data_IF_941401286026
#
_entry.id   IF_941401286026
#
_cell.length_a   1.000
_cell.length_b   1.000
_cell.length_c   1.000
_cell.angle_alpha   90.00
_cell.angle_beta   90.00
_cell.angle_gamma   90.00
#
_symmetry.space_group_name_H-M   'P 1'
#
loop_
_entity.id
_entity.type
_entity.pdbx_description
1 polymer ?
#
# COMPACT_ATOMS: atom_id res chain seq x y z
N UNK A 1 -21.43 -16.95 21.00
CA UNK A 1 -20.77 -15.41 21.02
C UNK A 1 -21.41 -15.40 20.78
N UNK A 2 -21.90 -13.70 21.51
CA UNK A 2 -22.23 -12.48 21.60
C UNK A 2 -21.68 -11.56 20.48
N UNK A 3 -22.71 -11.29 19.46
CA UNK A 3 -22.12 -10.44 18.54
C UNK A 3 -20.88 -9.20 18.79
N UNK A 4 -19.96 -9.06 18.47
CA UNK A 4 -19.17 -8.65 18.92
C UNK A 4 -19.91 -6.61 17.46
N UNK A 5 -20.70 -5.78 18.29
CA UNK A 5 -21.24 -4.39 17.54
C UNK A 5 -19.96 -3.52 17.33
N UNK A 6 -19.98 -3.38 16.40
CA UNK A 6 -19.01 -2.39 16.06
C UNK A 6 -19.44 -1.23 16.74
N UNK A 7 -17.87 -0.84 17.24
CA UNK A 7 -18.05 0.92 18.00
C UNK A 7 -17.48 1.99 16.54
N UNK A 8 -18.15 2.87 16.50
CA UNK A 8 -18.31 3.83 15.69
C UNK A 8 -17.95 5.15 15.71
N UNK A 9 -16.74 5.35 15.44
CA UNK A 9 -16.54 6.90 15.96
C UNK A 9 -15.87 7.61 14.65
N UNK A 10 -16.69 9.33 15.13
CA UNK A 10 -15.62 10.47 13.87
C UNK A 10 -13.93 10.43 14.14
N UNK A 11 -13.14 10.30 13.38
CA UNK A 11 -11.67 10.37 13.98
C UNK A 11 -11.58 12.10 13.76
N UNK A 12 -12.64 12.74 12.95
CA UNK A 12 -12.38 14.25 12.42
C UNK A 12 -13.30 15.00 13.51
N UNK A 13 -14.27 14.66 14.38
CA UNK A 13 -15.34 14.74 15.49
C UNK A 13 -14.42 15.05 16.70
N UNK A 14 -14.73 13.45 16.98
CA UNK A 14 -14.48 12.93 18.07
C UNK A 14 -13.11 13.60 19.05
N UNK A 15 -13.14 14.33 20.12
CA UNK A 15 -11.41 14.70 21.29
C UNK A 15 -10.93 13.20 21.34
N UNK A 16 -9.42 13.85 21.50
CA UNK A 16 -8.82 12.75 21.56
C UNK A 16 -8.69 11.70 22.95
N UNK A 17 -9.23 12.38 23.79
CA UNK A 17 -9.29 11.64 25.14
C UNK A 17 -10.77 11.02 24.95
N UNK A 18 -11.56 11.14 24.17
CA UNK A 18 -13.07 10.36 23.69
C UNK A 18 -12.66 9.06 23.32
N UNK A 19 -11.63 9.07 22.41
CA UNK A 19 -11.12 8.20 21.24
C UNK A 19 -10.41 7.09 22.16
N UNK A 20 -9.33 7.99 23.17
CA UNK A 20 -9.06 6.90 24.10
C UNK A 20 -9.27 5.98 24.84
N UNK A 21 -10.36 6.69 25.58
CA UNK A 21 -11.71 5.68 26.49
C UNK A 21 -12.20 5.05 25.46
N UNK A 22 -12.36 4.42 24.17
CA UNK A 22 -13.42 3.81 23.24
C UNK A 22 -11.82 2.96 22.98
N UNK A 23 -10.84 2.94 23.06
CA UNK A 23 -9.95 1.97 22.87
C UNK A 23 -9.36 1.33 24.51
N UNK A 24 -9.81 1.62 25.64
CA UNK A 24 -10.08 1.03 26.63
C UNK A 24 -10.13 -0.06 26.93
N UNK A 25 -9.35 -1.12 27.18
CA UNK A 25 -9.81 -2.56 27.50
C UNK A 25 -9.43 -3.73 25.90
N UNK A 26 -9.15 -2.40 24.93
CA UNK A 26 -8.33 -3.41 23.98
C UNK A 26 -6.77 -3.88 24.08
N UNK A 27 -6.75 -5.59 23.39
CA UNK A 27 -5.87 -5.91 23.52
C UNK A 27 -4.53 -5.22 22.30
N UNK A 28 -5.10 -4.66 21.25
CA UNK A 28 -4.70 -4.37 19.76
C UNK A 28 -5.62 -3.28 19.31
N UNK A 29 -4.51 -2.33 18.46
CA UNK A 29 -4.95 -1.49 17.98
C UNK A 29 -4.53 -1.61 16.45
N UNK A 30 -5.43 -2.11 15.66
CA UNK A 30 -5.02 -1.87 14.54
C UNK A 30 -5.46 -0.85 13.39
N UNK A 31 -4.42 0.06 12.65
CA UNK A 31 -5.17 1.14 12.60
C UNK A 31 -4.87 0.87 10.61
N UNK A 32 -5.51 0.59 10.10
CA UNK A 32 -6.12 0.52 8.69
C UNK A 32 -6.55 1.64 8.21
N UNK A 33 -6.52 3.04 8.49
CA UNK A 33 -7.32 3.77 7.86
C UNK A 33 -6.49 4.44 6.53
N UNK A 34 -7.25 4.71 5.74
CA UNK A 34 -6.44 5.01 4.75
C UNK A 34 -7.23 6.32 4.01
N UNK A 35 -7.04 7.22 3.51
CA UNK A 35 -8.10 8.51 3.26
C UNK A 35 -8.46 8.39 1.31
N UNK A 36 -7.67 7.37 0.91
CA UNK A 36 -8.68 6.90 -0.81
C UNK A 36 -10.08 6.76 -0.81
N UNK A 37 -10.12 6.53 0.75
CA UNK A 37 -12.19 6.17 0.97
C UNK A 37 -12.97 7.01 0.90
N UNK A 38 -11.93 8.41 1.12
CA UNK A 38 -12.61 9.80 0.63
C UNK A 38 -12.76 10.73 -0.12
N UNK A 39 -12.42 9.87 -1.56
CA UNK A 39 -12.55 10.54 -2.89
C UNK A 39 -12.19 12.50 -2.69
N UNK A 40 -11.10 12.72 -3.19
CA UNK A 40 -10.82 14.69 -3.18
C UNK A 40 -9.50 15.05 -2.25
N UNK A 41 -10.00 16.15 -1.77
CA UNK A 41 -9.06 16.97 -0.97
C UNK A 41 -8.39 16.08 0.37
N UNK A 42 -8.72 14.75 1.13
CA UNK A 42 -8.75 13.82 2.01
C UNK A 42 -7.48 13.43 1.43
N UNK A 43 -6.61 13.38 0.06
CA UNK A 43 -5.45 12.95 -0.41
C UNK A 43 -4.26 13.56 -0.16
N UNK A 44 -4.22 13.97 1.34
CA UNK A 44 -3.13 14.89 1.33
C UNK A 44 -1.97 14.44 2.22
N UNK A 45 -0.95 14.29 2.20
CA UNK A 45 0.08 14.21 3.93
C UNK A 45 -0.40 14.71 4.54
N UNK A 46 -0.89 15.77 4.88
CA UNK A 46 -1.43 16.20 6.20
C UNK A 46 -2.28 15.40 6.86
N UNK A 47 -3.53 15.18 6.40
CA UNK A 47 -4.58 14.71 6.55
C UNK A 47 -4.69 13.00 6.99
N UNK A 48 -3.51 12.46 6.43
CA UNK A 48 -3.16 11.23 6.95
C UNK A 48 -2.06 11.00 7.80
N UNK A 49 -1.31 11.84 8.19
CA UNK A 49 -0.39 12.25 9.34
C UNK A 49 -1.34 12.29 10.51
N UNK A 50 -2.01 13.71 10.16
CA UNK A 50 -2.52 14.21 11.56
C UNK A 50 -3.21 12.97 12.28
N UNK A 51 -4.23 12.78 11.41
CA UNK A 51 -5.34 11.37 11.64
C UNK A 51 -4.71 10.07 12.47
N UNK A 52 -3.45 10.16 11.61
CA UNK A 52 -2.26 9.02 12.48
C UNK A 52 -1.73 9.27 13.39
N UNK A 53 -1.20 10.45 13.61
CA UNK A 53 -0.69 11.26 15.11
C UNK A 53 -1.81 11.02 16.08
N UNK A 54 -3.08 11.23 15.66
CA UNK A 54 -4.41 11.25 16.82
C UNK A 54 -4.52 9.99 17.14
N UNK A 55 -5.11 9.12 16.74
CA UNK A 55 -5.03 7.77 16.43
C UNK A 55 -3.54 7.40 17.45
N UNK A 56 -2.45 7.50 17.29
CA UNK A 56 -1.37 7.19 17.68
C UNK A 56 -1.43 7.61 19.16
N UNK A 57 -1.71 8.98 19.26
CA UNK A 57 -1.82 9.48 21.26
C UNK A 57 -3.05 9.03 21.72
N UNK A 58 -4.03 8.51 20.57
CA UNK A 58 -5.29 8.17 21.75
C UNK A 58 -4.80 6.51 22.19
N UNK A 59 -4.27 5.74 21.55
CA UNK A 59 -3.85 4.10 21.65
C UNK A 59 -2.81 4.13 23.25
N UNK A 60 -1.52 5.35 22.83
CA UNK A 60 -1.33 5.21 24.07
C UNK A 60 -1.33 5.49 25.10
N UNK A 61 -2.14 6.64 25.31
CA UNK A 61 -3.02 7.20 26.07
C UNK A 61 -3.92 5.90 27.06
N UNK A 62 -4.86 4.92 25.89
CA UNK A 62 -5.73 4.13 26.63
C UNK A 62 -4.52 2.94 26.99
N UNK A 63 -3.47 3.14 26.96
CA UNK A 63 -2.22 1.83 27.22
C UNK A 63 -2.31 0.60 26.43
N UNK A 64 -3.09 0.28 25.57
CA UNK A 64 -2.86 -0.31 24.77
C UNK A 64 -1.68 -1.02 24.55
N UNK A 65 -1.59 -2.79 24.57
CA UNK A 65 -0.84 -3.23 24.71
C UNK A 65 0.48 -3.33 23.27
N UNK A 66 -0.32 -3.37 22.35
CA UNK A 66 -0.01 -4.08 20.80
C UNK A 66 -0.51 -2.93 20.00
N UNK A 67 0.63 -1.97 18.68
CA UNK A 67 -0.19 -1.57 17.92
C UNK A 67 0.39 -2.02 16.86
N UNK A 68 -0.72 -2.24 15.61
CA UNK A 68 -0.63 -2.93 14.32
C UNK A 68 -0.55 -1.21 13.22
N UNK A 69 0.64 -1.39 12.62
CA UNK A 69 0.21 -0.46 11.96
C UNK A 69 0.12 -0.70 10.19
N UNK A 70 -1.19 -0.86 9.34
CA UNK A 70 -1.20 -0.68 8.01
C UNK A 70 -0.30 0.42 7.08
N UNK A 71 0.35 -0.15 6.61
CA UNK A 71 1.28 1.34 5.18
C UNK A 71 0.83 0.80 4.03
N UNK A 72 1.59 1.52 3.15
CA UNK A 72 1.62 1.17 1.70
C UNK A 72 2.61 0.59 1.09
N UNK A 73 3.21 0.33 0.18
CA UNK A 73 3.92 -0.41 -0.56
C UNK A 73 5.19 0.78 -1.26
N UNK A 74 4.72 2.08 -1.13
CA UNK A 74 5.26 3.50 -1.99
C UNK A 74 6.32 3.65 -0.60
N UNK A 75 6.53 3.18 0.61
CA UNK A 75 6.97 3.45 1.68
C UNK A 75 8.43 2.74 1.68
N UNK A 76 8.12 1.23 0.94
CA UNK A 76 9.47 0.41 0.94
C UNK A 76 11.06 0.70 0.16
N UNK A 77 11.55 0.67 0.64
CA UNK A 77 12.91 0.77 -0.03
C UNK A 77 13.24 -0.05 -1.22
N UNK A 78 13.57 0.37 -1.90
CA UNK A 78 13.93 0.11 -3.85
C UNK A 78 15.16 -0.52 -3.24
N UNK A 79 15.22 -1.96 -3.76
CA UNK A 79 16.15 -2.90 -3.06
C UNK A 79 17.84 -2.71 -4.22
N UNK A 80 17.77 -1.91 -5.20
CA UNK A 80 19.31 -1.32 -6.20
C UNK A 80 18.99 -0.12 -5.65
N UNK A 81 18.77 1.03 -4.64
CA UNK A 81 18.65 2.36 -4.26
C UNK A 81 18.54 1.99 -2.81
N UNK A 82 19.01 1.27 -1.86
CA UNK A 82 18.39 1.15 -0.46
C UNK A 82 18.26 2.72 0.67
N UNK A 83 18.82 3.75 0.10
CA UNK A 83 18.47 5.25 0.45
C UNK A 83 17.28 5.86 0.00
N UNK A 84 16.46 4.91 -0.99
CA UNK A 84 15.20 5.45 -1.52
C UNK A 84 13.93 4.71 -1.30
N UNK A 85 12.65 5.37 -1.17
CA UNK A 85 11.47 4.35 -0.88
C UNK A 85 10.88 4.85 -2.25
N UNK A 86 10.22 3.42 -2.90
CA UNK A 86 9.63 3.66 -3.87
C UNK A 86 8.90 4.46 -3.94
N UNK A 87 7.72 5.36 -3.08
CA UNK A 87 7.61 6.91 -3.72
C UNK A 87 8.69 8.28 -4.65
N UNK A 88 10.00 7.85 -4.36
CA UNK A 88 10.64 8.46 -4.79
C UNK A 88 11.26 8.36 -5.79
N UNK A 89 10.69 7.25 -6.58
CA UNK A 89 11.46 6.46 -7.81
C UNK A 89 10.17 6.34 -8.70
N UNK A 90 9.68 7.07 -9.90
CA UNK A 90 9.08 7.21 -10.63
C UNK A 90 9.02 6.04 -11.38
N UNK A 91 10.40 5.13 -11.48
CA UNK A 91 10.17 3.92 -12.31
C UNK A 91 8.92 2.93 -11.72
N UNK A 92 8.69 2.96 -10.15
CA UNK A 92 7.74 2.61 -9.38
C UNK A 92 6.22 2.94 -9.68
N UNK A 93 6.43 4.23 -9.97
CA UNK A 93 5.08 4.99 -10.42
C UNK A 93 4.60 4.44 -12.05
N UNK A 94 5.49 3.88 -12.69
CA UNK A 94 5.45 3.48 -14.20
C UNK A 94 4.94 2.35 -14.01
N UNK A 95 5.29 1.45 -13.64
CA UNK A 95 5.54 -0.06 -13.47
C UNK A 95 4.20 -0.58 -13.01
N UNK A 96 3.72 0.42 -11.85
CA UNK A 96 2.24 0.16 -10.95
C UNK A 96 1.56 0.41 -11.28
N UNK A 97 1.39 1.42 -12.42
CA UNK A 97 0.12 1.87 -13.67
C UNK A 97 -0.14 0.83 -14.57
N UNK A 98 1.00 0.28 -15.44
CA UNK A 98 1.52 -0.69 -16.46
C UNK A 98 0.85 -1.93 -15.80
N UNK A 99 1.20 -2.43 -14.64
CA UNK A 99 0.91 -3.19 -13.57
C UNK A 99 -0.87 -3.52 -13.61
N UNK A 100 -1.35 -2.48 -13.63
CA UNK A 100 -3.02 -1.87 -13.80
C UNK A 100 -3.28 -1.79 -15.32
N UNK A 101 -2.77 -1.26 -16.05
CA UNK A 101 -3.11 -1.15 -17.36
C UNK A 101 -3.63 -2.27 -18.24
N UNK A 102 -2.56 -3.23 -17.93
CA UNK A 102 -2.88 -4.64 -18.41
C UNK A 102 -4.02 -5.06 -18.41
N UNK A 103 -5.00 -4.92 -17.08
CA UNK A 103 -6.17 -5.08 -16.33
C UNK A 103 -7.39 -4.27 -16.77
N UNK A 104 -7.06 -3.18 -16.58
CA UNK A 104 -8.42 -2.23 -16.93
C UNK A 104 -8.79 -2.16 -18.40
N UNK A 105 -10.09 -1.99 -19.00
CA UNK A 105 -10.48 -0.93 -20.61
C UNK A 105 -11.68 0.04 -19.61
N UNK A 106 -11.60 0.93 -20.20
CA UNK A 106 -12.18 2.49 -20.15
C UNK A 106 -11.53 3.67 -21.28
N UNK A 107 -12.07 5.09 -20.51
CA UNK A 107 -11.39 6.06 -21.67
C UNK A 107 -10.22 6.70 -21.66
N UNK A 108 -9.39 6.35 -20.60
CA UNK A 108 -8.10 6.77 -19.99
C UNK A 108 -7.18 5.52 -20.73
N UNK A 109 -7.91 4.35 -21.32
CA UNK A 109 -7.39 3.66 -21.59
C UNK A 109 -6.62 3.65 -23.17
N UNK A 110 -7.25 4.70 -23.96
CA UNK A 110 -6.70 4.95 -25.45
C UNK A 110 -5.59 5.37 -25.32
N UNK A 111 -5.27 6.63 -24.37
CA UNK A 111 -3.48 6.88 -24.15
C UNK A 111 -2.65 6.13 -23.54
N UNK A 112 -3.26 5.32 -22.68
CA UNK A 112 -2.40 4.47 -22.13
C UNK A 112 -2.29 3.07 -23.04
N UNK A 113 -3.41 2.82 -24.06
CA UNK A 113 -3.13 1.59 -24.85
C UNK A 113 -2.21 2.06 -25.78
N UNK A 114 -2.00 3.27 -26.24
CA UNK A 114 -1.21 4.04 -26.77
C UNK A 114 -0.10 3.40 -26.58
N UNK A 115 0.44 3.93 -25.60
CA UNK A 115 1.55 3.47 -24.62
C UNK A 115 1.66 2.17 -24.98
N UNK A 116 0.82 1.30 -24.10
CA UNK A 116 1.07 -0.04 -24.36
C UNK A 116 1.63 -0.57 -25.71
N UNK A 117 0.97 -0.17 -26.71
CA UNK A 117 1.82 -0.99 -27.95
C UNK A 117 2.99 -0.20 -28.42
N UNK A 118 3.55 0.99 -27.86
CA UNK A 118 5.01 2.03 -28.45
C UNK A 118 5.44 0.81 -27.22
N UNK A 119 5.35 0.27 -26.61
CA UNK A 119 6.43 -0.56 -25.56
C UNK A 119 6.09 -2.06 -25.78
N UNK A 120 5.32 -2.12 -26.47
CA UNK A 120 5.23 -4.06 -27.64
C UNK A 120 6.17 -3.94 -28.60
N UNK A 121 5.75 -2.80 -28.76
CA UNK A 121 6.62 -2.85 -30.05
C UNK A 121 8.56 -2.12 -29.46
N UNK A 122 9.28 -1.79 -28.68
CA UNK A 122 10.57 -1.35 -28.48
C UNK A 122 10.75 -2.87 -27.64
N UNK A 123 10.11 -3.89 -27.11
CA UNK A 123 9.91 -4.79 -26.32
C UNK A 123 10.38 -5.98 -27.73
N UNK A 124 9.84 -6.11 -28.45
CA UNK A 124 9.91 -7.44 -29.91
C UNK A 124 10.84 -6.57 -30.65
N UNK A 125 12.05 -5.70 -30.67
CA UNK A 125 12.40 -5.23 -31.45
C UNK A 125 12.07 -4.30 -32.72
N UNK A 126 11.06 -3.95 -32.56
CA UNK A 126 10.08 -3.14 -33.61
C UNK A 126 10.32 -2.24 -33.38
N UNK A 127 10.44 -1.26 -32.39
CA UNK A 127 10.56 -0.06 -32.00
C UNK A 127 10.91 1.22 -32.87
N UNK A 128 10.93 2.30 -32.86
CA UNK A 128 10.85 3.11 -33.85
C UNK A 128 11.36 4.55 -32.78
N UNK A 129 11.35 6.00 -33.65
CA UNK A 129 11.74 6.87 -32.95
C UNK A 129 10.44 7.74 -32.33
N UNK A 130 8.97 7.26 -32.94
CA UNK A 130 7.59 7.70 -32.32
C UNK A 130 7.59 6.53 -30.66
N UNK A 131 7.67 5.46 -30.99
CA UNK A 131 7.49 4.37 -29.82
C UNK A 131 8.68 4.55 -28.77
N UNK A 132 9.97 4.94 -28.65
CA UNK A 132 10.73 5.65 -27.97
C UNK A 132 10.28 6.68 -27.09
N UNK A 133 10.08 7.78 -27.93
CA UNK A 133 9.41 8.98 -27.15
C UNK A 133 7.77 8.61 -26.78
N UNK A 134 6.83 7.83 -26.63
CA UNK A 134 6.31 7.87 -26.03
C UNK A 134 6.56 7.16 -25.15
N UNK A 135 7.02 6.24 -25.02
CA UNK A 135 7.81 5.60 -24.00
C UNK A 135 8.85 6.62 -22.79
N UNK A 136 9.14 7.41 -23.19
CA UNK A 136 9.71 8.16 -22.72
C UNK A 136 9.19 9.15 -22.25
N UNK A 137 8.10 9.87 -22.66
CA UNK A 137 6.83 10.89 -22.29
C UNK A 137 6.15 9.76 -21.23
N UNK A 138 5.49 8.92 -21.15
CA UNK A 138 4.68 8.13 -20.14
C UNK A 138 5.53 8.07 -19.15
N UNK A 139 7.14 8.17 -19.12
CA UNK A 139 8.01 7.80 -18.05
C UNK A 139 7.81 9.48 -17.01
N UNK A 140 7.19 10.56 -17.99
CA UNK A 140 6.72 11.62 -17.37
C UNK A 140 5.59 11.86 -16.85
N UNK A 141 5.03 10.61 -16.84
CA UNK A 141 3.48 10.93 -16.70
C UNK A 141 3.53 11.52 -15.33
N UNK A 142 3.98 10.31 -14.15
CA UNK A 142 3.60 11.14 -13.16
C UNK A 142 4.22 12.07 -12.49
N UNK A 143 3.02 13.30 -12.42
CA UNK A 143 4.03 14.32 -11.64
C UNK A 143 4.25 13.35 -10.12
N UNK A 144 5.99 13.70 -10.30
CA UNK A 144 6.53 13.17 -8.60
C UNK A 144 6.07 14.42 -7.52
N UNK A 145 5.26 15.72 -7.51
CA UNK A 145 4.93 16.66 -7.18
C UNK A 145 2.73 16.53 -7.27
N UNK A 146 2.76 15.82 -7.67
CA UNK A 146 1.25 15.51 -7.66
C UNK A 146 0.61 14.88 -6.58
N UNK A 147 -0.33 15.16 -5.65
CA UNK A 147 -1.28 14.93 -5.02
C UNK A 147 -1.14 13.16 -4.16
N UNK A 148 -0.82 12.67 -5.41
CA UNK A 148 -0.81 10.90 -4.88
C UNK A 148 0.68 10.86 -4.73
N UNK A 149 1.65 11.57 -5.07
CA UNK A 149 2.63 11.36 -4.42
C UNK A 149 2.92 12.28 -3.00
N UNK A 150 2.31 13.18 -2.87
CA UNK A 150 1.99 14.05 -1.50
C UNK A 150 1.94 13.04 -0.73
N UNK A 151 0.74 12.58 -1.07
CA UNK A 151 0.53 11.19 0.04
C UNK A 151 0.96 9.91 0.59
N UNK A 152 1.74 9.36 -0.55
CA UNK A 152 2.97 9.00 -0.18
C UNK A 152 4.04 9.38 0.32
N UNK A 153 4.40 10.45 0.11
CA UNK A 153 5.02 10.88 1.15
C UNK A 153 4.88 11.57 2.96
N UNK A 154 3.49 11.43 2.69
CA UNK A 154 2.94 11.38 4.51
C UNK A 154 2.85 10.12 4.39
N UNK A 155 2.58 8.68 4.00
CA UNK A 155 2.80 7.49 3.98
C UNK A 155 4.49 7.23 4.87
N UNK A 156 5.22 7.62 3.86
CA UNK A 156 7.17 7.73 4.84
C UNK A 156 7.01 8.73 5.93
N UNK A 157 6.59 9.83 6.03
CA UNK A 157 6.69 10.10 7.17
C UNK A 157 6.35 9.84 8.85
N UNK A 158 4.94 9.13 8.03
CA UNK A 158 4.40 8.34 9.61
C UNK A 158 4.88 7.25 9.75
N UNK A 159 5.50 6.95 8.72
CA UNK A 159 6.95 5.37 8.61
C UNK A 159 7.91 5.88 10.39
N UNK A 160 8.16 7.45 9.97
CA UNK A 160 9.34 7.57 11.17
C UNK A 160 8.56 7.81 12.54
N UNK A 161 7.04 7.32 12.77
CA UNK A 161 7.12 7.29 14.01
C UNK A 161 7.22 6.34 15.09
N UNK A 162 7.68 5.26 13.85
CA UNK A 162 7.54 3.69 14.11
C UNK A 162 9.16 3.69 14.35
N UNK A 163 9.86 3.60 12.94
CA UNK A 163 11.24 3.42 12.56
C UNK A 163 12.15 3.90 13.64
N UNK A 164 12.92 2.63 14.54
CA UNK A 164 13.53 2.89 15.50
C UNK A 164 13.21 3.24 16.97
N UNK A 165 11.62 2.94 17.11
CA UNK A 165 10.96 3.82 18.40
C UNK A 165 11.03 2.50 18.98
N UNK A 166 11.71 2.02 19.97
CA UNK A 166 11.32 1.31 20.84
C UNK A 166 10.16 1.41 22.75
N UNK A 167 10.21 2.87 22.54
CA UNK A 167 8.88 3.21 23.84
C UNK A 167 7.60 2.94 24.27
N UNK A 168 6.93 2.27 22.63
CA UNK A 168 5.97 1.05 22.65
C UNK A 168 6.11 0.38 21.76
N UNK A 169 5.14 -1.03 21.77
CA UNK A 169 5.12 -2.53 21.52
C UNK A 169 4.40 -2.08 19.74
N UNK A 170 4.96 -2.35 18.66
CA UNK A 170 4.41 -1.85 17.51
C UNK A 170 5.10 -2.75 16.48
N UNK A 171 4.06 -2.98 15.10
CA UNK A 171 4.57 -3.36 14.06
C UNK A 171 3.89 -2.27 12.91
N UNK A 172 4.81 -2.71 12.17
CA UNK A 172 4.42 -2.17 10.68
C UNK A 172 4.37 -2.97 9.63
N UNK A 173 3.05 -2.92 9.15
CA UNK A 173 3.05 -3.93 8.05
C UNK A 173 2.87 -3.35 6.74
N UNK A 174 3.50 -3.02 5.52
CA UNK A 174 3.19 -2.55 4.40
C UNK A 174 2.38 -3.82 3.31
N UNK A 175 1.48 -3.00 2.74
CA UNK A 175 0.85 -3.70 1.57
C UNK A 175 2.05 -3.84 0.24
N UNK A 176 2.15 -5.18 -0.22
CA UNK A 176 2.98 -5.03 -1.40
C UNK A 176 1.87 -4.26 -2.61
N UNK A 177 2.75 -4.10 -3.71
CA UNK A 177 2.16 -2.82 -4.71
C UNK A 177 1.07 -3.64 -5.29
N UNK A 178 0.91 -5.21 -5.47
CA UNK A 178 -0.50 -5.28 -6.21
C UNK A 178 -1.54 -6.04 -4.62
N UNK A 179 -2.00 -5.09 -4.18
CA UNK A 179 -3.06 -6.02 -2.92
C UNK A 179 -4.79 -5.64 -3.45
N UNK A 180 -5.37 -6.77 -3.63
CA UNK A 180 -6.25 -5.94 -4.12
C UNK A 180 -7.69 -7.51 -4.02
N UNK A 181 -9.22 -7.68 -4.38
CA UNK A 181 -9.70 -9.04 -4.01
C UNK A 181 -9.38 -10.13 -4.93
N UNK A 182 -9.19 -11.31 -4.33
CA UNK A 182 -8.63 -12.47 -5.40
C UNK A 182 -8.74 -13.52 -4.24
N UNK A 183 -8.37 -14.99 -5.17
CA UNK A 183 -8.39 -15.71 -4.07
C UNK A 183 -7.72 -16.02 -3.07
N UNK A 184 -8.33 -16.50 -1.87
CA UNK A 184 -7.70 -17.07 -0.76
C UNK A 184 -6.71 -18.02 -0.98
N UNK A 185 -5.19 -17.96 -0.79
CA UNK A 185 -3.96 -18.77 -0.66
C UNK A 185 -4.21 -19.55 0.07
N UNK A 186 -4.45 -18.84 1.27
CA UNK A 186 -4.32 -19.35 3.04
C UNK A 186 -2.58 -19.50 3.33
N UNK A 187 -1.55 -19.20 2.39
CA UNK A 187 -0.17 -18.40 3.07
C UNK A 187 0.32 -17.43 2.41
N UNK A 188 1.39 -16.86 2.73
CA UNK A 188 2.30 -15.78 2.38
C UNK A 188 3.89 -15.86 2.42
N UNK A 189 4.57 -15.21 2.35
CA UNK A 189 5.97 -15.27 2.47
C UNK A 189 6.03 -13.70 2.83
N UNK A 190 6.86 -13.00 4.05
CA UNK A 190 7.66 -12.07 4.42
C UNK A 190 8.61 -11.43 3.72
N UNK A 191 8.68 -10.02 3.45
CA UNK A 191 10.08 -8.95 3.10
C UNK A 191 10.28 -8.19 4.41
N UNK A 192 11.05 -7.75 5.12
CA UNK A 192 11.16 -6.81 5.57
C UNK A 192 12.05 -5.62 5.03
N UNK A 193 11.61 -4.30 5.00
CA UNK A 193 12.12 -3.22 4.86
C UNK A 193 11.86 -2.81 3.40
N UNK A 194 12.17 -3.70 2.44
CA UNK A 194 12.38 -3.23 0.70
C UNK A 194 10.72 -4.21 -0.20
N UNK A 195 10.74 -3.48 -1.07
CA UNK A 195 9.54 -3.68 -1.88
C UNK A 195 10.01 -5.45 -2.19
N UNK A 196 8.89 -5.91 -2.12
CA UNK A 196 9.22 -7.39 -2.59
C UNK A 196 8.48 -7.93 -4.10
N UNK A 197 10.31 -7.96 -4.98
CA UNK A 197 10.05 -8.74 -6.39
C UNK A 197 10.54 -9.68 -6.52
N UNK A 198 10.06 -10.03 -7.65
CA UNK A 198 10.01 -11.46 -8.12
C UNK A 198 11.76 -11.24 -8.51
N UNK A 199 12.72 -12.23 -8.94
CA UNK A 199 14.12 -12.44 -9.37
C UNK A 199 14.53 -12.03 -10.16
N UNK A 200 14.73 -11.28 -11.13
CA UNK A 200 15.13 -10.53 -12.50
C UNK A 200 15.46 -12.20 -13.56
N UNK A 201 14.96 -11.39 -14.80
CA UNK A 201 14.85 -12.72 -15.67
C UNK A 201 15.66 -12.17 -16.84
N UNK A 202 17.11 -11.15 -16.94
CA UNK A 202 17.91 -10.82 -17.21
C UNK A 202 17.59 -9.59 -17.99
N UNK A 203 18.15 -9.34 -19.47
CA UNK A 203 18.56 -7.83 -19.77
C UNK A 203 17.23 -6.99 -20.03
N UNK A 204 16.91 -6.72 -18.61
CA UNK A 204 16.02 -5.75 -18.44
C UNK A 204 16.74 -4.42 -17.96
N UNK A 205 16.27 -3.70 -19.23
CA UNK A 205 17.20 -2.28 -19.46
C UNK A 205 16.36 -1.77 -17.78
N UNK A 206 17.76 -0.25 -17.67
CA UNK A 206 17.83 0.16 -16.39
C UNK A 206 16.44 0.88 -15.64
N UNK A 207 15.24 0.79 -16.29
CA UNK A 207 13.90 1.01 -16.06
C UNK A 207 13.49 -0.23 -14.93
N UNK A 208 14.37 -0.98 -15.08
CA UNK A 208 14.10 -2.28 -14.64
C UNK A 208 13.63 -2.72 -13.06
N UNK A 209 13.62 -2.41 -11.91
CA UNK A 209 13.46 -3.25 -10.74
C UNK A 209 11.95 -3.58 -10.49
N UNK A 210 11.10 -2.99 -10.82
CA UNK A 210 9.52 -3.26 -10.59
C UNK A 210 8.86 -3.68 -11.72
N UNK A 211 9.68 -3.76 -13.16
CA UNK A 211 8.80 -4.22 -14.08
C UNK A 211 8.20 -5.78 -14.63
N UNK A 212 7.03 -6.58 -14.15
CA UNK A 212 6.75 -7.22 -13.98
C UNK A 212 6.99 -8.22 -12.93
N UNK A 213 7.31 -7.70 -12.27
CA UNK A 213 8.30 -8.28 -11.26
C UNK A 213 8.02 -7.84 -9.38
N UNK A 214 7.16 -7.07 -9.30
CA UNK A 214 5.62 -6.83 -8.44
C UNK A 214 5.84 -7.96 -8.18
N UNK A 215 5.80 -8.56 -6.46
CA UNK A 215 4.84 -9.25 -5.71
C UNK A 215 3.13 -8.70 -5.51
N UNK A 216 2.21 -9.81 -5.18
CA UNK A 216 1.13 -9.22 -4.72
C UNK A 216 0.68 -9.81 -3.67
N UNK A 217 -0.73 -9.47 -2.93
CA UNK A 217 -1.27 -10.38 -1.99
C UNK A 217 -2.94 -9.96 -2.48
N UNK A 218 -3.62 -11.35 -1.93
CA UNK A 218 -4.80 -11.00 -2.42
C UNK A 218 -5.71 -10.46 -0.54
N UNK A 219 -6.84 -9.77 -0.84
CA UNK A 219 -7.64 -8.99 0.31
C UNK A 219 -7.76 -10.02 1.90
N UNK A 220 -8.15 -11.43 0.96
CA UNK A 220 -8.21 -12.19 2.40
C UNK A 220 -7.00 -12.41 3.10
N UNK A 221 -5.80 -13.43 1.69
CA UNK A 221 -4.34 -13.45 2.52
C UNK A 221 -3.90 -12.03 3.52
N UNK A 222 -4.01 -11.03 2.95
CA UNK A 222 -3.91 -9.80 3.67
C UNK A 222 -4.36 -9.82 5.42
N UNK A 223 -5.59 -10.36 5.37
CA UNK A 223 -6.48 -10.35 6.30
C UNK A 223 -6.20 -11.32 7.09
N UNK A 224 -5.84 -12.55 6.93
CA UNK A 224 -4.60 -13.96 7.38
C UNK A 224 -3.72 -13.13 8.03
N UNK A 225 -2.59 -12.58 7.19
CA UNK A 225 -1.39 -12.03 7.55
C UNK A 225 -1.65 -10.87 8.73
N UNK A 226 -2.75 -10.04 8.82
CA UNK A 226 -3.51 -9.40 9.69
C UNK A 226 -3.33 -10.11 11.40
N UNK A 227 -4.66 -10.69 11.19
CA UNK A 227 -4.98 -11.31 12.17
C UNK A 227 -3.64 -12.49 12.93
N UNK A 228 -2.85 -13.17 12.21
CA UNK A 228 -1.60 -13.77 12.70
C UNK A 228 -0.73 -13.21 13.08
N UNK A 229 -0.40 -12.18 12.67
CA UNK A 229 0.50 -11.21 13.58
C UNK A 229 -0.43 -10.54 14.80
N UNK A 230 -1.74 -9.75 15.25
CA UNK A 230 -2.15 -9.55 16.34
C UNK A 230 -2.55 -10.56 17.12
N UNK A 231 -2.37 -12.14 16.81
CA UNK A 231 -2.62 -13.29 17.53
C UNK A 231 -0.89 -13.53 18.07
N UNK A 232 0.35 -13.39 17.10
CA UNK A 232 2.04 -13.96 17.71
C UNK A 232 2.19 -12.96 18.01
N UNK A 233 2.65 -11.87 17.53
CA UNK A 233 2.85 -10.62 17.95
C UNK A 233 4.65 -11.01 17.67
N UNK A 234 4.64 -11.61 16.64
CA UNK A 234 5.71 -12.18 16.17
C UNK A 234 6.97 -10.71 15.34
N UNK A 235 6.07 -9.75 14.91
CA UNK A 235 7.54 -8.98 14.00
C UNK A 235 7.61 -7.59 14.96
N UNK A 236 7.44 -7.29 16.09
CA UNK A 236 7.60 -6.41 17.16
C UNK A 236 8.84 -5.76 16.63
N UNK A 237 8.50 -4.37 16.75
CA UNK A 237 9.35 -3.53 16.08
C UNK A 237 9.71 -3.82 14.33
N UNK A 238 9.55 -4.48 14.13
CA UNK A 238 9.75 -4.45 12.58
C UNK A 238 9.03 -4.21 10.93
N UNK A 239 9.42 -3.46 10.32
CA UNK A 239 8.74 -3.08 8.89
C UNK A 239 8.81 -4.07 8.00
N UNK A 240 7.49 -4.95 7.78
CA UNK A 240 7.40 -6.04 7.01
C UNK A 240 6.50 -5.78 6.04
N UNK A 241 6.40 -6.35 4.85
CA UNK A 241 5.43 -6.74 3.92
C UNK A 241 5.02 -8.08 3.84
N UNK A 242 3.68 -8.88 3.85
CA UNK A 242 3.67 -10.23 3.29
C UNK A 242 3.31 -10.21 1.78
N UNK A 243 3.49 -11.42 1.39
CA UNK A 243 3.15 -11.36 -0.68
C UNK A 243 3.25 -12.89 -0.69
N UNK A 244 1.97 -12.91 -1.77
CA UNK A 244 2.05 -14.25 -2.25
C UNK A 244 2.88 -14.53 -3.39
N UNK A 245 4.04 -15.57 -3.67
CA UNK A 245 4.08 -16.14 -5.04
C UNK A 245 3.80 -16.33 -5.53
N UNK A 246 3.76 -16.15 -7.00
CA UNK A 246 2.99 -16.40 -8.04
C UNK A 246 1.44 -16.33 -8.41
N UNK A 247 1.46 -15.06 -7.24
CA UNK A 247 -0.11 -15.16 -6.51
C UNK A 247 -0.78 -14.90 -8.24
N UNK A 248 -2.12 -15.81 -8.43
CA UNK A 248 -2.93 -16.10 -9.43
C UNK A 248 -3.80 -14.90 -9.09
N UNK A 249 -3.39 -13.83 -9.71
CA UNK A 249 -4.19 -12.54 -10.28
C UNK A 249 -5.62 -12.33 -10.88
N UNK A 250 -6.53 -12.95 -10.72
CA UNK A 250 -7.52 -13.20 -10.91
C UNK A 250 -8.58 -12.20 -10.05
N UNK A 251 -9.26 -11.07 -10.53
CA UNK A 251 -9.87 -10.32 -9.48
C UNK A 251 -10.70 -11.50 -8.93
N UNK A 252 -11.54 -11.40 -7.66
CA UNK A 252 -11.71 -12.03 -6.95
C UNK A 252 -13.38 -11.62 -6.95
N UNK A 253 -14.66 -11.95 -6.27
CA UNK A 253 -15.98 -11.03 -6.25
C UNK A 253 -15.62 -9.95 -5.11
N UNK A 254 -15.81 -9.25 -4.93
CA UNK A 254 -16.10 -7.79 -3.71
C UNK A 254 -17.26 -8.68 -2.84
N UNK A 255 -16.57 -9.05 -2.02
CA UNK A 255 -17.42 -9.56 -0.98
C UNK A 255 -18.26 -8.36 0.10
N UNK A 256 -18.45 -7.88 -0.45
CA UNK A 256 -18.69 -6.56 0.78
C UNK A 256 -19.35 -5.51 -0.24
N UNK A 257 -20.94 -5.67 0.06
CA UNK A 257 -21.92 -4.87 -0.73
C UNK A 257 -21.94 -4.12 0.80
N UNK A 258 -21.13 -3.07 1.34
CA UNK A 258 -21.56 -1.71 2.32
C UNK A 258 -22.75 -1.49 1.84
N UNK A 259 -23.91 -1.44 2.60
CA UNK A 259 -25.21 -1.30 2.65
C UNK A 259 -24.78 0.30 3.11
N UNK A 260 -24.59 0.88 2.52
CA UNK A 260 -25.00 2.47 2.57
C UNK A 260 -26.08 2.91 3.20
N UNK A 261 -26.44 2.46 4.45
CA UNK A 261 -27.67 3.40 4.81
C UNK A 261 -26.71 4.51 6.26
N UNK A 262 -26.67 5.53 5.57
CA UNK A 262 -26.50 6.75 6.55
C UNK A 262 -27.48 6.94 7.31
N UNK A 263 -27.87 6.38 8.75
CA UNK A 263 -28.76 6.96 9.16
C UNK A 263 -28.03 8.50 9.41
#
# INVERSE_FOLDING_TARGET
MTPIKPRAIDLDATPIEEIAKALESLDVVVNAYGPHTQLGDALTYRTFTEVTRKILVAYKAAEVPYFVMIGGSAIMRVPDKPLVTACDDGRFYYAFIRGMLDKWAGEDAEKLSVARQAWIAEKEGRGTAETQRITEAVHGIFDLNGPIVEFHRGGRLTAMFFHGNTSFNWTFMSTPALYRPGKRTGSYEVCFDFMPLKPAKGNESGIAPFDSRMHGISLSDMALAVAEEVESQKYLWKHWCPYVPDLDDTPGPVYVKVGHEFV
#
